data_IF_761955512913
#
_entry.id   IF_761955512913
#
_cell.length_a   1.000
_cell.length_b   1.000
_cell.length_c   1.000
_cell.angle_alpha   90.00
_cell.angle_beta   90.00
_cell.angle_gamma   90.00
#
_symmetry.space_group_name_H-M   'P 1'
#
loop_
_entity.id
_entity.type
_entity.pdbx_description
1 polymer ?
#
# COMPACT_ATOMS: atom_id res chain seq x y z
N UNK A 1 12.48 0.62 16.02
CA UNK A 1 12.57 -0.75 15.44
C UNK A 1 13.79 -1.38 15.27
N UNK A 2 13.92 -2.39 15.75
CA UNK A 2 14.97 -2.84 16.20
C UNK A 2 15.91 -3.88 15.12
N UNK A 3 15.68 -3.48 14.32
CA UNK A 3 16.39 -3.86 13.15
C UNK A 3 17.58 -2.87 12.70
N UNK A 4 18.94 -3.10 13.03
CA UNK A 4 19.96 -2.78 12.94
C UNK A 4 20.70 -2.13 11.74
N UNK A 5 19.52 -2.82 10.72
CA UNK A 5 20.39 -1.87 9.09
C UNK A 5 19.56 -0.79 9.17
N UNK A 6 17.94 -0.47 9.75
CA UNK A 6 17.40 0.83 10.00
C UNK A 6 18.04 1.73 11.13
N UNK A 7 18.42 0.82 12.29
CA UNK A 7 18.78 1.92 13.10
C UNK A 7 20.45 2.50 12.66
N UNK A 8 21.13 1.86 12.13
CA UNK A 8 22.21 2.43 11.12
C UNK A 8 22.41 3.79 10.30
N UNK A 9 21.36 3.97 9.77
CA UNK A 9 20.85 4.70 8.81
C UNK A 9 21.45 5.99 9.51
N UNK A 10 21.79 6.78 9.11
CA UNK A 10 21.43 8.62 9.62
C UNK A 10 20.57 9.42 8.88
N UNK A 11 20.26 10.17 9.57
CA UNK A 11 19.29 10.98 9.47
C UNK A 11 18.92 11.68 8.00
N UNK A 12 20.37 12.03 7.44
CA UNK A 12 20.63 12.49 5.94
C UNK A 12 20.28 11.38 5.03
N UNK A 13 20.55 10.12 5.38
CA UNK A 13 20.14 9.26 4.46
C UNK A 13 18.89 8.65 4.28
N UNK A 14 17.64 8.68 5.42
CA UNK A 14 16.64 8.47 5.64
C UNK A 14 16.04 9.65 4.69
N UNK A 15 16.52 11.02 4.93
CA UNK A 15 15.84 11.87 4.02
C UNK A 15 15.81 11.92 2.64
N UNK A 16 17.08 11.58 2.04
CA UNK A 16 17.95 11.37 0.90
C UNK A 16 16.71 10.19 0.18
N UNK A 17 16.24 8.83 0.60
CA UNK A 17 16.01 7.93 0.67
C UNK A 17 14.31 8.21 0.64
N UNK A 18 13.83 9.17 0.88
CA UNK A 18 12.86 9.97 1.29
C UNK A 18 12.16 10.65 -0.18
N UNK A 19 13.39 11.68 0.04
CA UNK A 19 13.30 12.20 -1.61
C UNK A 19 13.47 11.43 -2.80
N UNK A 20 14.07 10.74 -2.70
CA UNK A 20 14.49 9.43 -3.88
C UNK A 20 12.94 8.74 -3.91
N UNK A 21 12.16 8.35 -2.78
CA UNK A 21 10.76 7.83 -3.18
C UNK A 21 9.91 8.32 -3.66
N UNK A 22 9.95 10.17 -3.22
CA UNK A 22 8.83 10.93 -3.52
C UNK A 22 9.11 11.27 -5.36
N UNK A 23 10.27 11.36 -6.02
CA UNK A 23 10.69 11.39 -7.13
C UNK A 23 10.15 10.44 -8.04
N UNK A 24 10.40 9.28 -7.65
CA UNK A 24 10.23 8.31 -8.32
C UNK A 24 8.42 8.13 -8.60
N UNK A 25 7.78 8.35 -7.35
CA UNK A 25 6.17 8.30 -7.13
C UNK A 25 5.74 9.54 -8.21
N UNK A 26 6.54 10.85 -8.39
CA UNK A 26 6.19 12.07 -9.15
C UNK A 26 6.50 11.27 -10.63
N UNK A 27 7.41 10.55 -10.99
CA UNK A 27 8.25 10.71 -11.86
C UNK A 27 6.88 9.14 -12.90
N UNK A 28 6.34 8.29 -11.92
CA UNK A 28 5.14 7.63 -12.43
C UNK A 28 4.04 8.22 -12.85
N UNK A 29 3.28 9.24 -11.96
CA UNK A 29 2.40 9.63 -11.96
C UNK A 29 2.82 10.55 -13.31
N UNK A 30 3.36 10.86 -13.69
CA UNK A 30 4.07 12.03 -14.89
C UNK A 30 3.83 11.06 -16.37
N UNK A 31 4.43 9.90 -16.30
CA UNK A 31 4.09 8.49 -17.05
C UNK A 31 2.64 8.14 -17.50
N UNK A 32 1.99 8.01 -16.62
CA UNK A 32 0.86 7.63 -16.39
C UNK A 32 -0.24 8.77 -17.09
N UNK A 33 -0.29 9.59 -16.91
CA UNK A 33 -0.66 10.98 -17.06
C UNK A 33 -0.50 11.85 -18.21
N UNK A 34 0.69 12.10 -18.09
CA UNK A 34 1.52 13.28 -18.58
C UNK A 34 1.77 14.41 -17.78
N UNK A 35 2.55 15.43 -18.14
CA UNK A 35 3.20 16.45 -17.78
C UNK A 35 3.69 17.74 -18.21
N UNK A 36 3.17 18.43 -19.03
CA UNK A 36 3.56 19.24 -20.12
C UNK A 36 4.15 20.19 -19.69
N UNK A 37 4.51 20.79 -18.27
CA UNK A 37 4.87 21.58 -18.04
C UNK A 37 6.35 21.52 -17.59
N UNK A 38 6.82 20.03 -17.76
CA UNK A 38 8.22 19.43 -17.55
C UNK A 38 9.20 19.64 -18.60
N UNK A 39 10.59 20.41 -18.06
CA UNK A 39 11.66 20.86 -19.22
C UNK A 39 11.83 19.72 -20.47
N UNK A 40 12.27 20.46 -21.09
CA UNK A 40 12.55 19.61 -22.80
C UNK A 40 13.57 18.72 -22.33
N UNK A 41 13.91 17.47 -22.90
CA UNK A 41 14.31 16.31 -22.54
C UNK A 41 13.51 15.30 -21.58
N UNK A 42 12.40 15.65 -21.49
CA UNK A 42 11.73 14.92 -20.56
C UNK A 42 10.07 14.39 -21.77
N UNK A 43 10.34 14.02 -22.67
CA UNK A 43 9.26 14.12 -23.79
C UNK A 43 8.08 13.08 -23.16
N UNK A 44 8.54 12.00 -23.10
CA UNK A 44 7.73 10.87 -22.29
C UNK A 44 7.27 11.00 -21.26
N UNK A 45 7.32 11.77 -20.64
CA UNK A 45 6.29 11.77 -18.98
C UNK A 45 6.01 13.65 -19.62
N UNK A 46 6.54 14.23 -20.64
CA UNK A 46 5.03 15.09 -20.76
C UNK A 46 4.01 14.40 -21.86
N UNK A 47 3.88 13.53 -22.66
CA UNK A 47 2.92 13.14 -23.09
C UNK A 47 2.08 12.15 -22.49
N UNK A 48 2.72 11.35 -21.29
CA UNK A 48 2.61 10.51 -20.75
C UNK A 48 1.85 9.07 -21.85
N UNK A 49 1.41 8.09 -20.78
CA UNK A 49 0.87 7.01 -21.88
C UNK A 49 -0.83 6.82 -21.34
N UNK A 50 -1.30 7.33 -20.88
CA UNK A 50 -2.52 7.50 -20.89
C UNK A 50 -2.78 6.44 -19.68
N UNK A 51 -2.24 5.92 -19.16
CA UNK A 51 -2.37 4.50 -18.20
C UNK A 51 -3.23 4.68 -17.24
N UNK A 52 -4.14 3.52 -17.11
CA UNK A 52 -5.10 3.34 -16.17
C UNK A 52 -4.66 2.65 -14.75
N UNK A 53 -3.82 1.60 -15.30
CA UNK A 53 -2.95 0.68 -13.76
C UNK A 53 -1.18 0.76 -14.26
N UNK A 54 -0.24 0.52 -13.86
CA UNK A 54 0.99 0.61 -13.78
C UNK A 54 1.06 -0.40 -13.03
N UNK A 55 2.40 -0.75 -12.78
CA UNK A 55 3.55 -1.55 -12.31
C UNK A 55 5.13 -1.81 -12.16
N UNK A 56 6.00 -1.66 -11.45
CA UNK A 56 7.21 -1.63 -11.56
C UNK A 56 7.65 -3.36 -11.91
N UNK A 57 8.79 -3.54 -12.47
CA UNK A 57 9.29 -4.81 -13.00
C UNK A 57 10.27 -5.26 -12.29
N UNK A 58 9.96 -6.64 -11.15
CA UNK A 58 10.55 -6.89 -10.51
C UNK A 58 10.85 -5.70 -9.14
N UNK A 59 11.82 -6.31 -8.19
CA UNK A 59 11.40 -5.77 -6.90
C UNK A 59 13.18 -5.43 -6.71
N UNK A 60 14.16 -5.93 -7.31
CA UNK A 60 15.14 -5.67 -6.71
C UNK A 60 16.37 -5.38 -7.60
N UNK A 61 16.19 -5.43 -9.10
CA UNK A 61 17.07 -5.86 -10.07
C UNK A 61 18.09 -3.92 -10.23
N UNK A 62 17.39 -3.25 -9.55
CA UNK A 62 17.95 -1.91 -9.72
C UNK A 62 17.95 -0.77 -8.37
N UNK A 63 17.53 -1.40 -7.39
CA UNK A 63 17.42 -0.79 -5.89
C UNK A 63 18.13 -1.52 -4.93
N UNK A 64 19.23 -2.12 -5.23
CA UNK A 64 20.17 -2.40 -4.01
C UNK A 64 21.04 -1.64 -3.22
N UNK A 65 20.38 -0.04 -4.12
CA UNK A 65 21.18 0.60 -3.15
C UNK A 65 20.81 1.91 -3.02
N UNK A 66 19.09 1.41 -2.99
CA UNK A 66 17.99 2.71 -2.76
C UNK A 66 16.94 2.31 -2.98
N UNK A 67 15.61 2.83 -2.25
CA UNK A 67 14.38 2.42 -2.08
C UNK A 67 13.97 1.86 -3.10
N UNK A 68 13.33 0.47 -2.73
CA UNK A 68 12.21 0.21 -3.59
C UNK A 68 10.87 1.04 -4.51
N UNK A 69 10.11 0.21 -5.27
CA UNK A 69 9.07 0.80 -5.65
C UNK A 69 7.78 0.64 -4.75
N UNK A 70 7.62 -0.36 -3.29
CA UNK A 70 6.91 -0.52 -2.69
C UNK A 70 6.15 0.61 -1.92
N UNK A 71 6.78 1.91 -1.64
CA UNK A 71 6.59 3.18 -0.94
C UNK A 71 6.06 3.98 -2.01
N UNK A 72 6.07 3.91 -3.24
CA UNK A 72 5.78 4.92 -4.32
C UNK A 72 4.65 3.99 -4.11
N UNK A 73 4.30 2.74 -4.89
CA UNK A 73 3.47 2.47 -4.95
C UNK A 73 1.80 2.49 -3.88
N UNK A 74 2.95 2.24 -2.51
CA UNK A 74 1.81 2.78 -1.49
C UNK A 74 0.83 3.59 -1.55
N UNK A 75 1.52 4.94 -1.71
CA UNK A 75 1.30 6.37 -1.99
C UNK A 75 0.59 6.78 -3.08
N UNK A 76 1.05 6.03 -4.25
CA UNK A 76 -0.22 6.12 -5.79
C UNK A 76 -1.35 5.08 -5.82
N UNK A 77 -1.57 3.95 -4.77
CA UNK A 77 -2.52 3.42 -4.33
C UNK A 77 -3.36 3.57 -3.41
N UNK A 78 -3.00 5.30 -3.01
CA UNK A 78 -3.76 5.55 -1.57
C UNK A 78 -4.67 6.42 -2.40
N UNK A 79 -5.76 6.89 -1.39
CA UNK A 79 -7.31 7.83 -2.25
C UNK A 79 -6.90 9.23 -1.81
N UNK A 80 -5.76 9.79 -1.04
CA UNK A 80 -5.09 10.76 -0.69
C UNK A 80 -3.35 10.67 -0.39
N UNK A 81 -2.88 12.14 -0.81
CA UNK A 81 -1.59 12.61 -0.50
C UNK A 81 -1.35 13.76 0.08
N UNK A 82 -0.26 14.71 0.40
CA UNK A 82 0.20 15.93 0.69
C UNK A 82 -0.73 17.07 0.14
N UNK A 83 -1.89 16.53 -0.57
CA UNK A 83 -2.58 17.93 -1.70
C UNK A 83 -3.73 17.66 -1.32
N UNK A 84 -3.77 16.63 -0.16
CA UNK A 84 -5.43 16.20 0.05
C UNK A 84 -6.46 14.90 -0.59
N UNK A 85 -7.66 14.55 -0.55
CA UNK A 85 -7.88 13.30 -1.28
C UNK A 85 -8.17 13.52 -2.97
N UNK A 86 -8.03 12.27 -3.40
CA UNK A 86 -7.42 12.34 -4.70
C UNK A 86 -8.02 10.94 -5.37
N UNK A 87 -8.47 10.51 -6.67
CA UNK A 87 -8.58 9.31 -7.02
C UNK A 87 -7.77 8.73 -6.79
N UNK A 88 -7.15 7.07 -6.52
CA UNK A 88 -6.64 6.43 -6.44
C UNK A 88 -5.88 5.85 -7.67
N UNK A 89 -4.24 5.69 -7.86
CA UNK A 89 -4.01 5.32 -9.05
C UNK A 89 -4.17 3.70 -8.51
N UNK A 90 -3.52 2.73 -9.48
CA UNK A 90 -3.46 1.53 -9.68
C UNK A 90 -1.87 0.37 -9.79
N UNK A 91 -1.06 0.52 -8.90
CA UNK A 91 0.04 0.08 -9.51
C UNK A 91 -0.24 -1.48 -8.30
N UNK A 92 0.35 -2.35 -9.33
CA UNK A 92 0.48 -3.79 -9.23
C UNK A 92 2.12 -3.90 -8.93
N UNK A 93 2.34 -4.37 -7.77
CA UNK A 93 3.54 -5.03 -6.96
C UNK A 93 4.25 -5.91 -7.96
N UNK A 94 5.48 -5.72 -8.22
CA UNK A 94 5.98 -6.86 -9.38
C UNK A 94 5.84 -6.58 -10.68
N UNK A 95 4.78 -5.94 -10.95
CA UNK A 95 4.25 -5.52 -12.43
C UNK A 95 3.36 -7.13 -12.54
N UNK A 96 2.91 -7.45 -11.66
CA UNK A 96 1.71 -8.43 -11.55
C UNK A 96 -0.07 -8.17 -12.28
N UNK A 97 0.25 -8.05 -13.77
CA UNK A 97 -0.71 -7.86 -14.77
C UNK A 97 -1.78 -8.12 -14.12
N UNK A 98 -2.28 -9.91 -13.66
CA UNK A 98 -3.36 -10.27 -13.32
C UNK A 98 -4.35 -9.62 -12.22
N UNK A 99 -3.22 -9.55 -11.42
CA UNK A 99 -3.60 -9.14 -9.64
C UNK A 99 -3.91 -7.44 -9.78
N UNK A 100 -3.10 -6.78 -11.28
CA UNK A 100 -3.34 -5.04 -11.25
C UNK A 100 -4.50 -4.84 -11.99
N UNK A 101 -5.39 -5.81 -12.88
CA UNK A 101 -6.73 -6.13 -13.11
C UNK A 101 -7.55 -5.97 -12.51
N UNK A 102 -7.16 -7.24 -11.42
CA UNK A 102 -8.24 -7.53 -10.39
C UNK A 102 -8.60 -6.27 -9.32
N UNK A 103 -7.23 -5.43 -8.69
CA UNK A 103 -7.31 -3.86 -8.25
C UNK A 103 -7.99 -2.71 -9.43
N UNK A 104 -8.00 -2.55 -10.57
CA UNK A 104 -8.45 -1.74 -11.23
C UNK A 104 -10.24 -1.80 -11.36
N UNK A 105 -10.38 -3.02 -11.88
CA UNK A 105 -12.05 -3.90 -11.40
C UNK A 105 -12.66 -3.29 -10.24
N UNK A 106 -12.07 -3.58 -8.45
CA UNK A 106 -12.57 -3.18 -7.76
C UNK A 106 -12.22 -1.72 -7.52
N UNK A 107 -11.53 -0.99 -7.90
CA UNK A 107 -11.55 -0.12 -7.82
C UNK A 107 -12.30 0.96 -8.54
N UNK A 108 -12.98 0.52 -9.85
CA UNK A 108 -13.95 1.05 -10.28
C UNK A 108 -15.44 1.05 -10.16
N UNK A 109 -15.66 -0.24 -9.57
CA UNK A 109 -16.97 -0.69 -8.67
C UNK A 109 -17.02 -0.14 -7.35
N UNK A 110 -16.03 0.62 -6.96
CA UNK A 110 -16.09 0.96 -4.95
C UNK A 110 -15.72 2.43 -4.87
N UNK A 111 -14.91 2.50 -6.25
CA UNK A 111 -14.21 3.92 -5.93
C UNK A 111 -13.09 4.11 -4.90
N UNK A 112 -12.60 2.70 -4.15
CA UNK A 112 -11.69 2.72 -2.78
C UNK A 112 -10.69 2.53 -3.95
N UNK A 113 -9.87 2.95 -3.01
CA UNK A 113 -8.25 2.77 -2.56
C UNK A 113 -7.89 1.16 -2.48
N UNK A 114 -7.01 0.47 -3.38
CA UNK A 114 -6.96 -0.91 -3.46
C UNK A 114 -5.51 -1.34 -2.75
N UNK A 115 -5.02 -2.24 -2.44
CA UNK A 115 -4.15 -3.15 -1.97
C UNK A 115 -3.90 -4.54 -3.21
N UNK A 116 -2.66 -4.74 -3.32
CA UNK A 116 -2.14 -5.49 -4.23
C UNK A 116 -2.19 -6.78 -2.80
N UNK A 117 -2.13 -8.21 -2.99
CA UNK A 117 -2.16 -9.07 -2.28
C UNK A 117 -2.24 -10.50 -2.49
N UNK A 118 -1.33 -11.15 -3.06
CA UNK A 118 -1.46 -12.65 -3.52
C UNK A 118 -2.13 -13.54 -1.96
N UNK A 119 -3.11 -14.63 -3.14
CA UNK A 119 -3.58 -15.66 -2.13
C UNK A 119 -1.98 -16.41 -1.85
N UNK A 120 -1.90 -16.57 -0.59
CA UNK A 120 -0.68 -17.23 0.16
C UNK A 120 -1.26 -18.87 0.31
N UNK A 121 -2.33 -19.22 1.02
CA UNK A 121 -3.32 -20.09 1.60
C UNK A 121 -4.82 -19.90 1.92
N UNK A 122 -5.25 -20.93 2.15
CA UNK A 122 -6.25 -21.32 2.96
C UNK A 122 -6.03 -21.97 4.30
N UNK A 123 -6.14 -21.33 5.61
CA UNK A 123 -5.76 -21.93 6.80
C UNK A 123 -6.92 -22.26 7.33
N UNK A 124 -7.31 -23.88 7.48
CA UNK A 124 -8.51 -24.27 8.00
C UNK A 124 -8.69 -24.29 9.49
N UNK A 125 -9.35 -24.53 9.97
CA UNK A 125 -9.46 -24.54 11.66
C UNK A 125 -8.34 -25.26 11.82
N UNK A 126 -8.21 -26.73 11.85
CA UNK A 126 -7.52 -27.87 12.14
C UNK A 126 -6.11 -27.15 11.97
N UNK A 127 -5.88 -26.57 10.87
CA UNK A 127 -4.51 -26.24 10.69
C UNK A 127 -3.80 -25.18 11.48
N UNK A 128 -4.68 -24.18 11.65
CA UNK A 128 -4.57 -23.40 12.65
C UNK A 128 -4.23 -23.49 14.04
N UNK A 129 -4.80 -24.51 14.73
CA UNK A 129 -4.81 -24.98 15.53
C UNK A 129 -3.40 -26.03 15.72
N UNK A 130 -3.24 -26.72 14.84
CA UNK A 130 -2.04 -27.34 14.67
C UNK A 130 -0.64 -26.59 15.04
N UNK A 131 -0.61 -25.21 14.39
CA UNK A 131 0.37 -24.58 13.78
C UNK A 131 0.30 -23.65 15.16
N UNK A 132 -0.43 -23.22 15.53
CA UNK A 132 -0.36 -22.12 16.39
C UNK A 132 -0.88 -22.52 18.00
N UNK A 133 -2.01 -23.01 17.96
CA UNK A 133 -2.63 -23.53 19.29
C UNK A 133 -3.87 -22.90 19.65
N UNK A 134 -3.96 -22.13 18.87
CA UNK A 134 -5.20 -20.92 18.71
C UNK A 134 -6.33 -21.62 17.96
N UNK A 135 -7.77 -21.42 18.91
CA UNK A 135 -8.95 -21.81 18.13
C UNK A 135 -9.88 -20.99 17.30
N UNK A 136 -9.91 -21.38 16.38
CA UNK A 136 -11.02 -19.68 15.57
C UNK A 136 -12.05 -19.85 15.75
N UNK A 137 -12.46 -18.30 16.33
CA UNK A 137 -13.58 -17.47 16.78
C UNK A 137 -14.18 -16.78 15.77
N UNK A 138 -15.87 -16.52 16.08
CA UNK A 138 -16.93 -15.64 15.40
C UNK A 138 -16.62 -16.15 13.90
N UNK A 139 -16.18 -14.67 12.57
CA UNK A 139 -16.37 -15.17 11.49
C UNK A 139 -16.10 -16.12 10.92
N UNK A 140 -14.42 -16.34 11.25
CA UNK A 140 -13.73 -17.40 10.64
C UNK A 140 -13.68 -18.60 11.16
N UNK A 141 -14.34 -18.96 12.25
CA UNK A 141 -14.74 -20.23 12.60
C UNK A 141 -16.09 -20.31 11.89
N UNK A 142 -17.59 -19.41 11.55
CA UNK A 142 -18.35 -19.64 10.83
C UNK A 142 -18.20 -19.83 9.64
N UNK A 143 -17.24 -19.25 8.85
CA UNK A 143 -16.94 -19.80 7.56
C UNK A 143 -15.56 -20.65 7.07
N UNK A 144 -15.18 -21.79 8.87
CA UNK A 144 -14.52 -22.56 8.35
C UNK A 144 -13.02 -22.19 8.26
N UNK A 145 -12.57 -21.39 8.00
CA UNK A 145 -11.09 -20.62 8.06
C UNK A 145 -11.31 -19.49 7.37
N UNK A 146 -10.25 -19.37 6.73
CA UNK A 146 -9.78 -18.05 6.29
C UNK A 146 -8.96 -18.05 5.20
N UNK A 147 -8.76 -16.66 4.23
CA UNK A 147 -7.69 -16.74 3.01
C UNK A 147 -6.83 -15.87 3.76
N UNK A 148 -5.39 -16.45 3.51
CA UNK A 148 -4.00 -15.66 3.82
C UNK A 148 -3.60 -14.86 2.96
N UNK A 149 -3.74 -13.69 2.80
CA UNK A 149 -3.37 -12.58 1.97
C UNK A 149 -2.29 -12.22 2.07
N UNK A 150 -1.20 -11.61 1.29
CA UNK A 150 0.49 -11.11 1.66
C UNK A 150 0.52 -10.44 0.56
N UNK A 151 0.86 -8.70 0.75
CA UNK A 151 1.57 -7.71 0.20
C UNK A 151 3.00 -8.05 0.17
N UNK A 152 4.09 -8.01 -0.68
CA UNK A 152 5.44 -8.56 -0.57
C UNK A 152 5.86 -6.92 -0.63
N UNK A 153 4.92 -5.67 -0.85
CA UNK A 153 5.66 -4.42 -0.68
C UNK A 153 4.33 -3.56 0.27
N UNK A 154 4.54 -2.39 0.02
CA UNK A 154 3.22 -1.73 1.28
C UNK A 154 1.90 -1.41 0.55
N UNK A 155 1.04 -1.57 1.32
CA UNK A 155 -0.72 -1.36 1.12
C UNK A 155 -0.50 0.20 0.97
N UNK A 156 -1.67 0.05 0.92
CA UNK A 156 -2.03 1.88 0.44
C UNK A 156 -2.91 2.29 1.79
N UNK A 157 -2.23 3.83 2.17
CA UNK A 157 -2.65 4.33 2.99
C UNK A 157 -3.60 4.21 4.14
N UNK A 158 -4.20 4.07 2.99
CA UNK A 158 -6.40 3.80 3.24
C UNK A 158 -6.22 2.91 4.61
N UNK A 159 -5.75 1.54 3.74
CA UNK A 159 -6.05 0.44 4.85
C UNK A 159 -5.65 0.02 5.95
N UNK A 160 -4.81 1.66 6.71
CA UNK A 160 -5.00 1.44 8.27
C UNK A 160 -5.94 0.77 9.25
N UNK A 161 -6.94 0.84 8.67
CA UNK A 161 -7.92 0.15 9.65
C UNK A 161 -8.48 1.12 10.75
N UNK A 162 -7.93 2.67 10.88
CA UNK A 162 -8.40 3.51 11.59
C UNK A 162 -9.96 3.93 11.33
N UNK A 163 -10.21 4.78 10.00
CA UNK A 163 -11.33 5.01 9.90
C UNK A 163 -12.84 4.12 9.82
N UNK A 164 -13.42 4.63 10.88
CA UNK A 164 -14.39 3.73 11.05
C UNK A 164 -15.55 4.06 10.42
N UNK A 165 -16.46 3.12 10.25
CA UNK A 165 -18.43 3.52 10.13
C UNK A 165 -19.05 4.39 11.19
N UNK A 166 -20.39 4.35 10.98
CA UNK A 166 -21.22 4.57 12.24
C UNK A 166 -21.38 3.17 13.13
N UNK A 167 -21.00 2.52 13.00
CA UNK A 167 -21.28 1.28 13.76
C UNK A 167 -19.49 0.66 14.59
N UNK A 168 -18.45 1.52 14.04
CA UNK A 168 -17.29 1.64 14.75
C UNK A 168 -16.23 0.42 14.44
N UNK A 169 -16.72 -0.68 12.69
CA UNK A 169 -15.92 -1.18 12.01
C UNK A 169 -15.32 -0.66 11.45
N UNK A 170 -13.84 -0.91 11.02
CA UNK A 170 -12.58 -0.15 10.03
C UNK A 170 -13.22 -0.64 9.01
N UNK A 171 -13.60 0.87 7.96
CA UNK A 171 -13.57 0.68 6.67
C UNK A 171 -12.90 1.45 5.78
N UNK A 172 -12.79 1.09 4.55
CA UNK A 172 -11.78 1.95 3.86
C UNK A 172 -13.10 2.71 3.07
N UNK A 173 -13.12 4.11 2.60
CA UNK A 173 -14.25 4.89 2.21
C UNK A 173 -13.68 5.40 0.79
N UNK A 174 -14.52 5.90 0.06
CA UNK A 174 -14.58 5.44 -1.69
C UNK A 174 -13.72 7.18 -1.52
N UNK A 175 -12.87 7.71 -2.11
CA UNK A 175 -12.01 8.46 -2.25
C UNK A 175 -12.52 10.13 -2.16
N UNK A 176 -13.88 10.44 -3.00
CA UNK A 176 -14.51 11.27 -2.84
C UNK A 176 -15.65 11.56 -1.64
N UNK A 177 -15.60 10.51 -0.59
CA UNK A 177 -15.76 10.98 1.10
C UNK A 177 -14.53 10.42 2.09
N UNK A 178 -13.70 10.68 1.74
CA UNK A 178 -12.12 10.93 2.72
C UNK A 178 -12.28 12.33 2.87
N UNK A 179 -12.37 12.62 4.28
CA UNK A 179 -12.48 13.79 5.01
C UNK A 179 -10.50 13.95 5.39
N UNK A 180 -10.54 15.11 5.98
CA UNK A 180 -8.67 15.28 6.49
C UNK A 180 -8.27 14.69 7.32
N UNK A 181 -9.86 14.48 8.43
CA UNK A 181 -9.57 13.97 9.70
C UNK A 181 -9.53 12.29 9.69
N UNK A 182 -10.05 11.60 8.39
CA UNK A 182 -9.69 10.46 8.12
C UNK A 182 -8.42 9.98 7.04
N UNK A 183 -8.23 10.65 6.47
CA UNK A 183 -6.68 10.88 6.25
C UNK A 183 -5.52 11.00 7.01
N UNK A 184 -5.81 12.16 8.45
CA UNK A 184 -4.66 12.30 9.86
C UNK A 184 -4.68 10.56 10.28
N UNK A 185 -6.23 10.09 10.33
CA UNK A 185 -6.34 9.11 10.93
C UNK A 185 -5.74 7.80 10.61
N UNK A 186 -5.67 7.44 9.23
CA UNK A 186 -4.95 6.52 8.45
C UNK A 186 -2.95 7.10 8.70
N UNK A 187 -2.07 8.73 8.81
CA UNK A 187 -1.19 8.58 8.95
C UNK A 187 -0.68 8.28 9.97
N UNK A 188 -1.63 8.70 11.15
CA UNK A 188 -1.37 8.21 12.82
C UNK A 188 -1.23 6.87 12.94
N UNK A 189 -1.58 6.42 12.38
CA UNK A 189 -1.70 4.59 12.08
C UNK A 189 -0.15 4.22 11.67
N UNK A 190 -0.18 4.76 10.55
CA UNK A 190 1.12 4.26 9.86
C UNK A 190 2.52 4.95 10.50
N UNK A 191 2.52 5.61 11.45
CA UNK A 191 3.46 6.11 12.76
C UNK A 191 3.59 5.03 13.80
N UNK A 192 2.18 4.61 13.88
CA UNK A 192 2.15 3.99 14.97
C UNK A 192 2.52 2.57 14.65
N UNK A 193 2.40 2.04 13.60
CA UNK A 193 3.01 0.83 13.06
C UNK A 193 4.58 1.21 12.40
N UNK A 194 5.01 1.50 12.32
CA UNK A 194 6.24 2.14 11.67
C UNK A 194 7.48 2.06 13.06
N UNK A 195 6.61 2.43 14.58
CA UNK A 195 7.76 2.74 15.46
C UNK A 195 7.61 1.77 16.40
N UNK A 196 6.09 0.81 16.57
CA UNK A 196 5.92 0.09 17.61
C UNK A 196 5.58 -1.50 17.01
N UNK A 197 6.63 -2.13 16.37
CA UNK A 197 5.77 -3.74 15.40
C UNK A 197 6.36 -4.73 16.74
N UNK A 198 6.56 -4.33 17.97
CA UNK A 198 6.68 -5.38 19.17
C UNK A 198 5.41 -5.37 19.99
N UNK A 199 4.13 -4.60 19.82
CA UNK A 199 3.22 -5.28 20.62
C UNK A 199 1.62 -5.99 20.33
N UNK A 200 2.28 -6.72 18.48
CA UNK A 200 1.36 -7.56 18.15
C UNK A 200 1.79 -9.30 18.66
N UNK A 201 3.37 -8.78 18.81
CA UNK A 201 4.36 -10.27 19.13
C UNK A 201 3.78 -10.78 20.78
N UNK A 202 3.26 -9.65 21.46
CA UNK A 202 2.82 -10.22 23.21
C UNK A 202 1.33 -10.24 23.60
N UNK A 203 1.28 -10.98 22.44
CA UNK A 203 -0.49 -11.64 22.43
C UNK A 203 -0.49 -12.84 22.04
N UNK A 204 0.21 -13.52 22.26
CA UNK A 204 0.58 -14.88 22.89
C UNK A 204 0.70 -15.37 24.46
#
# INVERSE_FOLDING_TARGET
DKNPEIVKRSDEQKERDWEFVVKMMCIIKDLMNGNPNLPKGREEEMVGHNAIAAGFQGQRQWTDFYPNGDYAEALLNSSFDWNGAREPYVLATENDTLNGIGMLFMKLLTGRAQIFADVRTYWSPEAVKRTTGYELEGIAKEAGGFLHLINSGAACLDACGEVKDENGNGVMKPFWEMTEEDQKACLDLSLIHISEPTRQAEIS
#
